data_IF_191472855054
#
_entry.id   IF_191472855054
#
_cell.length_a   1.000
_cell.length_b   1.000
_cell.length_c   1.000
_cell.angle_alpha   90.00
_cell.angle_beta   90.00
_cell.angle_gamma   90.00
#
_symmetry.space_group_name_H-M   'P 1'
#
loop_
_entity.id
_entity.type
_entity.pdbx_description
1 polymer ?
#
# COMPACT_ATOMS: atom_id res chain seq x y z
N UNK A 1 -1.31 -2.74 -16.91
CA UNK A 1 -0.25 -2.27 -15.82
C UNK A 1 0.92 -2.89 -15.63
N UNK A 2 1.07 -4.13 -14.83
CA UNK A 2 2.23 -5.09 -14.86
C UNK A 2 3.29 -4.82 -15.55
N UNK A 3 3.29 -5.42 -16.85
CA UNK A 3 4.04 -5.16 -17.65
C UNK A 3 4.94 -3.99 -17.56
N UNK A 4 4.22 -2.48 -17.58
CA UNK A 4 4.26 -1.54 -17.87
C UNK A 4 5.26 -1.06 -16.68
N UNK A 5 4.91 -1.58 -15.18
CA UNK A 5 5.71 -1.22 -13.91
C UNK A 5 7.05 -2.39 -14.16
N UNK A 6 7.27 -3.57 -14.69
CA UNK A 6 8.03 -4.22 -14.73
C UNK A 6 9.33 -3.87 -15.36
N UNK A 7 8.93 -3.35 -16.87
CA UNK A 7 9.59 -2.75 -17.74
C UNK A 7 10.10 -1.18 -17.21
N UNK A 8 9.72 -0.83 -16.22
CA UNK A 8 10.01 0.69 -15.72
C UNK A 8 11.13 -0.11 -14.47
N UNK A 9 11.01 -1.05 -13.66
CA UNK A 9 11.69 -1.05 -13.00
C UNK A 9 12.77 -2.02 -13.28
N UNK A 10 12.81 -2.83 -14.24
CA UNK A 10 13.93 -2.99 -14.96
C UNK A 10 14.77 -2.81 -15.56
N UNK A 11 14.31 -1.61 -16.48
CA UNK A 11 14.82 -0.15 -17.34
C UNK A 11 15.71 0.83 -16.42
N UNK A 12 15.81 0.78 -15.24
CA UNK A 12 15.75 1.68 -14.45
C UNK A 12 14.92 3.25 -14.15
N UNK A 13 13.87 3.10 -14.55
CA UNK A 13 13.49 4.35 -14.92
C UNK A 13 12.35 4.02 -13.40
N UNK A 14 12.68 4.09 -12.56
CA UNK A 14 11.55 3.99 -11.42
C UNK A 14 11.08 5.55 -11.02
N UNK A 15 11.81 6.31 -11.18
CA UNK A 15 11.67 7.74 -11.32
C UNK A 15 10.05 8.09 -12.19
N UNK A 16 9.98 7.29 -13.03
CA UNK A 16 8.91 7.95 -13.63
C UNK A 16 7.12 7.08 -12.90
N UNK A 17 7.88 6.19 -12.55
CA UNK A 17 6.15 5.39 -11.71
C UNK A 17 6.22 5.80 -10.05
N UNK A 18 7.12 6.50 -9.66
CA UNK A 18 7.11 7.12 -8.03
C UNK A 18 5.81 8.15 -8.36
N UNK A 19 5.46 8.35 -6.95
CA UNK A 19 4.65 9.49 -6.73
C UNK A 19 5.60 10.45 -6.28
N UNK A 20 5.24 11.63 -7.10
CA UNK A 20 6.44 12.72 -7.05
C UNK A 20 5.94 13.75 -5.27
N UNK A 21 5.15 12.99 -4.72
CA UNK A 21 4.60 13.79 -3.54
C UNK A 21 5.84 13.40 -2.28
N UNK A 22 6.82 12.15 -2.73
CA UNK A 22 7.34 10.94 -1.87
C UNK A 22 8.93 11.64 -1.70
N UNK A 23 9.15 13.07 -2.95
CA UNK A 23 10.34 13.92 -2.69
C UNK A 23 11.70 12.73 -2.89
N UNK A 24 11.75 11.66 -3.14
CA UNK A 24 12.86 10.98 -3.34
C UNK A 24 14.17 11.35 -3.48
N UNK A 25 14.51 12.72 -4.56
CA UNK A 25 14.90 13.25 -4.74
C UNK A 25 16.15 13.99 -3.84
N UNK A 26 15.10 14.48 -2.53
CA UNK A 26 15.40 15.19 -1.40
C UNK A 26 15.54 14.52 -0.68
N UNK A 27 15.31 12.92 -0.55
CA UNK A 27 15.98 12.28 0.89
C UNK A 27 16.39 11.17 0.38
N UNK A 28 17.58 10.53 0.43
CA UNK A 28 18.39 9.58 -0.12
C UNK A 28 18.16 8.11 0.79
N UNK A 29 17.66 8.31 1.89
CA UNK A 29 16.98 7.19 2.27
C UNK A 29 15.59 6.92 1.93
N UNK A 30 14.65 7.81 1.55
CA UNK A 30 13.77 7.37 0.94
C UNK A 30 13.49 6.63 -0.07
N UNK A 31 14.93 7.34 -1.11
CA UNK A 31 15.13 6.70 -2.37
C UNK A 31 15.73 4.96 -2.03
N UNK A 32 16.66 5.01 -1.23
CA UNK A 32 16.65 3.45 -1.34
C UNK A 32 15.53 2.62 -0.29
N UNK A 33 14.96 3.12 0.17
CA UNK A 33 13.58 2.03 0.40
C UNK A 33 12.74 2.03 -0.39
N UNK A 34 12.27 2.83 -1.65
CA UNK A 34 11.75 2.78 -2.62
C UNK A 34 12.29 1.86 -3.19
N UNK A 35 13.47 1.63 -3.62
CA UNK A 35 14.38 0.91 -4.83
C UNK A 35 14.03 -0.58 -4.18
N UNK A 36 14.22 -0.58 -2.54
CA UNK A 36 14.15 -2.02 -2.25
C UNK A 36 12.37 -2.86 -2.03
N UNK A 37 11.10 -1.40 -2.44
CA UNK A 37 9.67 -1.71 -2.60
C UNK A 37 10.23 -2.38 -3.96
N UNK A 38 10.61 -2.02 -4.81
CA UNK A 38 10.37 -1.69 -6.37
C UNK A 38 11.15 -3.18 -6.54
N UNK A 39 12.14 -3.82 -5.99
CA UNK A 39 12.71 -4.91 -5.95
C UNK A 39 11.87 -6.12 -5.25
N UNK A 40 11.30 -6.32 -4.35
CA UNK A 40 10.10 -6.82 -4.11
C UNK A 40 8.66 -6.47 -4.86
N UNK A 41 8.57 -6.08 -5.53
CA UNK A 41 7.07 -5.54 -6.35
C UNK A 41 7.61 -6.56 -7.48
N UNK A 42 9.15 -6.16 -8.20
CA UNK A 42 9.74 -6.70 -9.38
C UNK A 42 8.65 -8.25 -9.06
N UNK A 43 9.53 -9.11 -8.02
CA UNK A 43 9.14 -10.36 -7.75
C UNK A 43 7.59 -10.79 -7.27
N UNK A 44 6.81 -9.75 -6.68
CA UNK A 44 5.22 -9.90 -6.48
C UNK A 44 4.45 -9.97 -8.66
N UNK A 45 5.22 -9.31 -9.25
CA UNK A 45 4.70 -9.76 -10.53
C UNK A 45 5.19 -10.36 -11.75
N UNK A 46 5.81 -11.31 -10.78
CA UNK A 46 6.12 -12.39 -12.25
C UNK A 46 5.31 -13.02 -12.58
N UNK A 47 5.92 -13.14 -13.78
CA UNK A 47 4.76 -14.13 -14.37
C UNK A 47 4.63 -15.40 -14.40
N UNK A 48 5.92 -16.09 -14.54
CA UNK A 48 5.61 -17.20 -13.40
C UNK A 48 5.30 -17.52 -11.67
N UNK A 49 4.22 -18.33 -11.85
CA UNK A 49 3.85 -18.39 -10.66
C UNK A 49 3.87 -18.62 -9.07
N UNK A 50 5.10 -19.37 -9.53
CA UNK A 50 5.53 -20.16 -9.05
C UNK A 50 7.02 -19.70 -7.66
N UNK A 51 7.72 -18.66 -8.97
CA UNK A 51 8.71 -17.62 -8.32
C UNK A 51 7.82 -16.22 -7.98
N UNK A 52 6.79 -16.26 -7.56
CA UNK A 52 5.79 -15.03 -6.48
C UNK A 52 5.99 -15.70 -5.29
N UNK A 53 6.62 -14.43 -4.31
CA UNK A 53 6.30 -14.75 -3.23
C UNK A 53 5.19 -15.07 -2.46
N UNK A 54 5.06 -15.43 -1.62
CA UNK A 54 4.16 -15.62 -0.77
C UNK A 54 3.58 -14.47 -0.23
N UNK A 55 2.56 -14.17 0.25
CA UNK A 55 1.76 -13.09 1.12
C UNK A 55 2.61 -12.74 2.68
N UNK A 56 2.74 -13.95 3.02
CA UNK A 56 3.64 -13.81 4.47
C UNK A 56 4.87 -13.29 4.26
N UNK A 57 5.61 -13.95 2.94
CA UNK A 57 7.23 -13.28 2.96
C UNK A 57 7.10 -11.66 2.47
N UNK A 58 5.80 -11.62 1.49
CA UNK A 58 5.79 -10.20 1.45
C UNK A 58 5.89 -9.45 2.70
N UNK A 59 5.06 -9.88 3.38
CA UNK A 59 4.74 -8.83 4.53
C UNK A 59 5.51 -9.00 5.87
N UNK A 60 6.84 -9.92 5.92
CA UNK A 60 8.06 -10.07 6.53
C UNK A 60 8.60 -9.10 5.68
N UNK A 61 9.05 -8.95 4.94
CA UNK A 61 10.35 -8.10 3.71
C UNK A 61 9.50 -6.54 3.97
N UNK A 62 8.67 -6.68 3.83
CA UNK A 62 7.93 -5.17 3.96
C UNK A 62 8.30 -4.69 5.17
N UNK A 63 8.28 -5.24 6.52
CA UNK A 63 8.57 -5.02 8.16
C UNK A 63 9.96 -4.46 8.20
N UNK A 64 10.66 -5.56 7.44
CA UNK A 64 12.61 -5.18 7.35
C UNK A 64 12.42 -3.92 6.71
N UNK A 65 11.87 -3.66 5.49
CA UNK A 65 12.35 -2.38 4.67
C UNK A 65 12.16 -1.11 5.72
N UNK A 66 10.76 -0.77 6.68
CA UNK A 66 10.30 -0.67 7.32
C UNK A 66 11.21 -0.26 8.15
N UNK A 67 11.86 -1.43 8.88
CA UNK A 67 12.74 -1.00 10.16
C UNK A 67 13.95 -0.46 9.93
N UNK A 68 14.33 -0.78 8.47
CA UNK A 68 15.44 -0.15 7.77
C UNK A 68 15.67 1.62 7.85
N UNK A 69 14.57 1.97 7.58
CA UNK A 69 14.08 3.05 7.65
C UNK A 69 14.02 4.10 8.99
N UNK A 70 14.01 3.57 10.27
CA UNK A 70 13.77 3.90 11.59
C UNK A 70 15.52 4.00 12.10
N UNK A 71 15.71 5.01 12.49
CA UNK A 71 16.88 4.66 13.77
C UNK A 71 16.06 4.02 14.88
N UNK A 72 16.85 3.04 15.18
CA UNK A 72 16.33 2.18 16.17
C UNK A 72 16.35 3.18 17.75
N UNK A 73 15.28 3.66 18.25
CA UNK A 73 14.99 3.98 19.43
C UNK A 73 14.32 2.81 20.06
N UNK A 74 15.12 2.28 20.86
CA UNK A 74 14.97 1.24 21.68
C UNK A 74 13.39 0.85 22.24
N UNK A 75 12.60 0.82 21.80
CA UNK A 75 11.24 0.60 22.21
C UNK A 75 10.50 -1.35 22.20
N UNK A 76 10.40 -1.89 23.58
CA UNK A 76 10.53 -3.46 23.39
C UNK A 76 9.49 -3.89 22.45
N UNK A 77 9.63 -4.68 21.63
CA UNK A 77 8.35 -5.42 20.23
C UNK A 77 7.05 -5.56 20.87
N UNK A 78 6.15 -4.91 21.07
CA UNK A 78 5.19 -5.27 21.14
C UNK A 78 4.47 -5.92 20.42
N UNK A 79 4.33 -7.32 21.33
CA UNK A 79 3.58 -8.78 21.29
C UNK A 79 2.20 -8.00 20.47
N UNK A 80 1.53 -8.49 19.08
CA UNK A 80 0.41 -8.09 18.76
C UNK A 80 -0.28 -8.65 20.15
N UNK A 81 -1.52 -7.90 20.15
CA UNK A 81 -2.64 -8.77 20.82
C UNK A 81 -3.36 -9.64 19.88
N UNK A 82 -3.35 -10.78 20.12
CA UNK A 82 -4.32 -10.90 19.80
C UNK A 82 -5.91 -10.98 19.47
N UNK A 83 -6.47 -10.13 19.02
CA UNK A 83 -7.95 -9.57 19.74
C UNK A 83 -8.82 -10.52 19.60
N UNK A 84 -9.57 -11.41 20.98
CA UNK A 84 -10.55 -12.24 21.10
C UNK A 84 -11.76 -12.04 20.08
N UNK A 85 -11.94 -12.51 19.33
CA UNK A 85 -13.44 -13.58 18.61
C UNK A 85 -14.63 -12.82 19.64
N UNK A 86 -15.30 -12.17 19.33
CA UNK A 86 -16.55 -11.92 19.16
C UNK A 86 -17.52 -10.88 20.37
N UNK A 87 -17.84 -9.80 20.01
CA UNK A 87 -18.95 -9.12 20.27
C UNK A 87 -19.61 -8.90 19.40
N UNK A 88 -20.72 -9.03 19.09
CA UNK A 88 -21.84 -8.98 17.67
C UNK A 88 -22.41 -7.60 18.36
N UNK A 89 -22.30 -6.36 17.52
CA UNK A 89 -23.35 -5.43 17.68
C UNK A 89 -23.79 -5.04 15.75
N UNK A 90 -24.76 -5.11 15.34
CA UNK A 90 -25.41 -4.75 14.25
C UNK A 90 -25.82 -3.27 14.04
N UNK A 91 -24.72 -2.85 13.23
CA UNK A 91 -24.85 -1.54 12.82
C UNK A 91 -23.72 -1.74 11.62
N UNK A 92 -23.90 -1.83 9.99
CA UNK A 92 -23.39 -1.20 9.25
C UNK A 92 -21.83 -1.40 8.74
N UNK A 93 -21.24 -2.22 9.21
CA UNK A 93 -20.26 -2.35 8.70
C UNK A 93 -19.93 -1.95 7.44
N UNK A 94 -19.10 -0.78 6.52
CA UNK A 94 -19.27 -1.25 5.24
C UNK A 94 -17.83 -2.14 4.94
N UNK A 95 -18.58 -3.50 4.27
CA UNK A 95 -17.30 -3.91 3.54
C UNK A 95 -16.88 -3.82 2.68
N UNK A 96 -15.08 -3.69 2.44
CA UNK A 96 -14.56 -3.15 1.04
C UNK A 96 -15.56 -4.53 0.38
N UNK A 97 -15.67 -4.20 -1.17
CA UNK A 97 -15.89 -5.20 -1.74
C UNK A 97 -15.28 -5.96 -2.33
N UNK A 98 -15.53 -7.31 -1.58
CA UNK A 98 -14.99 -8.48 -2.24
C UNK A 98 -14.74 -8.94 -3.53
N UNK A 99 -15.50 -8.08 -4.36
CA UNK A 99 -15.80 -8.44 -5.43
C UNK A 99 -16.09 -7.45 -6.61
N UNK A 100 -15.18 -7.29 -7.98
CA UNK A 100 -15.34 -6.43 -8.52
C UNK A 100 -16.74 -5.82 -9.36
N UNK A 101 -17.02 -6.57 -9.34
CA UNK A 101 -18.66 -5.92 -9.60
C UNK A 101 -19.36 -5.35 -8.23
N UNK A 102 -18.86 -5.32 -7.44
CA UNK A 102 -19.61 -4.86 -5.80
C UNK A 102 -19.77 -3.70 -6.04
N UNK A 103 -20.75 -3.10 -6.35
CA UNK A 103 -20.79 -1.18 -6.12
C UNK A 103 -20.53 -0.93 -4.65
N UNK A 104 -19.66 0.15 -4.98
CA UNK A 104 -19.32 0.75 -3.68
C UNK A 104 -20.14 1.83 -3.35
N UNK A 105 -20.55 1.66 -2.02
CA UNK A 105 -21.98 2.64 -1.71
C UNK A 105 -21.20 3.87 -1.14
N UNK A 106 -21.02 4.95 -2.14
CA UNK A 106 -20.44 6.31 -2.09
C UNK A 106 -22.37 6.94 -1.52
N UNK A 107 -22.33 7.36 -0.20
CA UNK A 107 -23.22 8.09 0.08
C UNK A 107 -22.30 9.20 0.60
N UNK A 108 -22.14 9.91 0.22
CA UNK A 108 -22.10 11.86 0.31
C UNK A 108 -22.43 12.31 -0.64
N UNK A 109 -23.54 13.08 -1.34
CA UNK A 109 -23.13 14.27 -2.15
C UNK A 109 -24.77 15.12 -0.95
N UNK A 110 -23.34 15.99 -0.75
CA UNK A 110 -24.44 17.64 0.04
C UNK A 110 -24.78 18.04 -1.52
N UNK A 111 -25.37 18.65 -1.39
CA UNK A 111 -26.24 20.27 -2.85
C UNK A 111 -25.45 20.94 -2.37
N UNK A 112 -24.64 21.72 -2.40
CA UNK A 112 -24.27 23.21 -2.71
C UNK A 112 -25.56 23.97 -3.14
N UNK A 113 -25.55 24.82 -1.80
CA UNK A 113 -25.91 25.71 -1.44
C UNK A 113 -25.71 26.80 -2.31
N UNK A 114 -26.58 27.76 -3.24
CA UNK A 114 -26.15 28.78 -3.57
C UNK A 114 -27.11 29.99 -4.22
N UNK A 115 -27.42 30.50 -3.49
CA UNK A 115 -28.42 31.89 -3.49
C UNK A 115 -28.06 32.91 -4.44
N UNK A 116 -28.98 33.76 -4.79
CA UNK A 116 -29.02 34.88 -6.04
C UNK A 116 -29.62 35.00 -7.32
N UNK A 117 -30.21 35.41 -8.11
CA UNK A 117 -31.48 36.81 -7.54
C UNK A 117 -31.54 37.24 -9.11
N UNK A 118 -33.32 37.29 -8.71
CA UNK A 118 -33.89 38.77 -9.30
C UNK A 118 -35.53 37.73 -9.96
#
# INVERSE_FOLDING_TARGET
LASLALAKITGGCLDDIIDPFLQVDQHPSVRALVQRVAELAFRCLSYDKDARPTMLEVAHELSLIKAASMPLENSPKGVFPILPEGTESPDKVGCSPTSVQALWPSNSTTPSDSLTET
#
